data_IF_966391084531
#
_entry.id   IF_966391084531
#
_cell.length_a   1.000
_cell.length_b   1.000
_cell.length_c   1.000
_cell.angle_alpha   90.00
_cell.angle_beta   90.00
_cell.angle_gamma   90.00
#
_symmetry.space_group_name_H-M   'P 1'
#
loop_
_entity.id
_entity.type
_entity.pdbx_description
1 polymer ?
#
# COMPACT_ATOMS: atom_id res chain seq x y z
N UNK A 1 -9.39 -1.67 -0.06
CA UNK A 1 -9.51 -3.31 -0.88
C UNK A 1 -8.41 -3.07 -2.25
N UNK A 2 -8.00 -4.26 -2.31
CA UNK A 2 -6.62 -4.99 -3.02
C UNK A 2 -7.01 -6.22 -4.07
N UNK A 3 -7.01 -5.71 -5.52
CA UNK A 3 -7.24 -6.81 -6.12
C UNK A 3 -6.44 -7.98 -6.34
N UNK A 4 -6.05 -9.15 -6.07
CA UNK A 4 -5.44 -10.08 -5.72
C UNK A 4 -4.43 -10.27 -7.66
N UNK A 5 -3.50 -9.79 -8.00
CA UNK A 5 -3.02 -10.35 -9.26
C UNK A 5 -1.03 -9.77 -9.40
N UNK A 6 -0.40 -9.90 -9.56
CA UNK A 6 0.94 -9.58 -10.21
C UNK A 6 1.45 -9.71 -11.40
N UNK A 7 2.23 -8.71 -12.14
CA UNK A 7 2.74 -8.83 -13.60
C UNK A 7 1.91 -9.52 -14.37
N UNK A 8 1.51 -8.27 -15.07
CA UNK A 8 0.48 -8.26 -16.46
C UNK A 8 1.16 -8.12 -17.09
N UNK A 9 1.71 -8.94 -18.57
CA UNK A 9 2.63 -8.45 -19.94
C UNK A 9 1.88 -8.27 -21.11
N UNK A 10 0.23 -8.70 -20.85
CA UNK A 10 -0.57 -8.32 -22.40
C UNK A 10 -1.23 -7.00 -21.84
N UNK A 11 -0.92 -6.15 -23.13
CA UNK A 11 -2.11 -4.85 -22.89
C UNK A 11 -3.40 -5.04 -22.61
N UNK A 12 -3.79 -5.90 -23.68
CA UNK A 12 -5.52 -6.22 -23.43
C UNK A 12 -5.92 -6.86 -21.89
N UNK A 13 -5.19 -7.59 -21.07
CA UNK A 13 -5.32 -7.92 -19.78
C UNK A 13 -4.95 -6.32 -19.12
N UNK A 14 -4.27 -5.91 -19.04
CA UNK A 14 -4.25 -4.84 -17.99
C UNK A 14 -5.15 -3.77 -18.31
N UNK A 15 -5.79 -3.74 -19.61
CA UNK A 15 -6.64 -2.62 -19.62
C UNK A 15 -8.08 -3.36 -19.21
N UNK A 16 -8.13 -4.26 -18.89
CA UNK A 16 -9.24 -5.56 -17.83
C UNK A 16 -9.14 -5.42 -16.65
N UNK A 17 -7.90 -5.60 -15.87
CA UNK A 17 -7.19 -5.00 -14.70
C UNK A 17 -7.78 -3.71 -14.76
N UNK A 18 -7.24 -2.62 -15.22
CA UNK A 18 -7.96 -1.31 -14.99
C UNK A 18 -9.14 -0.95 -15.09
N UNK A 19 -9.68 -1.45 -16.03
CA UNK A 19 -11.49 -1.44 -15.84
C UNK A 19 -12.17 -2.20 -14.54
N UNK A 20 -11.58 -3.05 -14.19
CA UNK A 20 -11.66 -3.75 -12.89
C UNK A 20 -11.77 -2.97 -11.78
N UNK A 21 -10.61 -2.27 -11.63
CA UNK A 21 -10.31 -1.38 -10.74
C UNK A 21 -11.23 0.48 -10.71
N UNK A 22 -11.75 0.44 -11.99
CA UNK A 22 -12.75 1.76 -12.15
C UNK A 22 -14.04 0.77 -11.62
N UNK A 23 -14.56 -0.10 -12.33
CA UNK A 23 -15.61 -0.80 -11.92
C UNK A 23 -15.76 -1.14 -10.26
N UNK A 24 -14.83 -0.99 -9.48
CA UNK A 24 -14.51 -1.06 -8.02
C UNK A 24 -14.67 -0.08 -7.53
N UNK A 25 -13.84 0.91 -7.45
CA UNK A 25 -14.41 2.47 -7.25
C UNK A 25 -16.04 2.67 -7.47
N UNK A 26 -16.45 2.32 -8.57
CA UNK A 26 -17.31 2.78 -8.81
C UNK A 26 -18.72 2.05 -7.50
N UNK A 27 -18.80 0.57 -7.81
CA UNK A 27 -19.47 0.01 -6.67
C UNK A 27 -19.08 0.58 -5.15
N UNK A 28 -17.83 0.50 -4.61
CA UNK A 28 -17.66 1.13 -3.51
C UNK A 28 -18.29 2.62 -2.95
N UNK A 29 -18.58 3.31 -4.36
CA UNK A 29 -19.40 4.59 -4.05
C UNK A 29 -20.66 4.63 -3.90
N UNK A 30 -21.77 3.71 -4.67
CA UNK A 30 -22.56 3.46 -4.53
C UNK A 30 -23.20 2.35 -3.13
N UNK A 31 -22.05 1.97 -2.61
CA UNK A 31 -22.30 1.01 -1.01
C UNK A 31 -21.80 2.37 -0.01
N UNK A 32 -21.47 3.00 -0.23
CA UNK A 32 -21.38 4.64 0.59
C UNK A 32 -22.18 5.38 0.64
N UNK A 33 -23.04 5.45 -0.80
CA UNK A 33 -24.49 5.69 -0.83
C UNK A 33 -25.52 5.15 -0.17
N UNK A 34 -25.55 3.93 0.03
CA UNK A 34 -26.41 3.55 0.45
C UNK A 34 -26.28 3.13 1.87
N UNK A 35 -25.34 3.87 2.74
CA UNK A 35 -24.95 3.82 4.09
C UNK A 35 -24.26 2.62 4.18
N UNK A 36 -23.30 1.49 3.42
CA UNK A 36 -23.88 0.36 4.02
C UNK A 36 -21.59 0.45 4.42
N UNK A 37 -21.36 1.79 3.79
CA UNK A 37 -20.00 1.76 3.88
C UNK A 37 -19.29 3.27 3.95
N UNK A 38 -18.70 4.04 5.25
CA UNK A 38 -18.20 4.80 5.40
C UNK A 38 -17.28 5.70 4.93
N UNK A 39 -16.11 5.23 4.56
CA UNK A 39 -14.39 5.12 3.98
C UNK A 39 -13.66 3.99 4.14
N UNK A 40 -13.59 4.27 2.32
CA UNK A 40 -12.64 2.79 1.62
C UNK A 40 -11.37 3.76 1.08
N UNK A 41 -11.05 3.25 0.89
CA UNK A 41 -9.86 3.11 0.31
C UNK A 41 -9.14 2.18 -0.96
N UNK A 42 -8.26 2.21 -1.97
CA UNK A 42 -7.82 0.94 -3.09
C UNK A 42 -6.43 0.86 -3.29
N UNK A 43 -5.98 0.20 -3.15
CA UNK A 43 -4.16 -0.44 -3.05
C UNK A 43 -4.31 -1.18 -4.47
N UNK A 44 -3.76 -0.60 -5.65
CA UNK A 44 -3.08 -0.69 -7.05
C UNK A 44 -1.93 -1.58 -7.11
N UNK A 45 -1.62 -2.20 -7.88
CA UNK A 45 -0.08 -2.41 -8.32
C UNK A 45 0.08 -2.22 -9.65
N UNK A 46 0.85 -1.47 -10.03
CA UNK A 46 0.89 -1.03 -11.48
C UNK A 46 1.46 -2.01 -12.32
N UNK A 47 2.09 -2.73 -11.71
CA UNK A 47 2.31 -4.30 -12.68
C UNK A 47 1.06 -4.76 -13.24
N UNK A 48 -0.11 -4.42 -12.76
CA UNK A 48 -1.37 -5.13 -13.50
C UNK A 48 -1.84 -4.57 -14.28
N UNK A 49 -1.45 -3.13 -14.41
CA UNK A 49 -1.79 -1.68 -15.30
C UNK A 49 -0.72 -1.72 -16.73
N UNK A 50 0.07 -2.83 -16.84
CA UNK A 50 1.26 -2.15 -17.98
C UNK A 50 2.66 -1.48 -17.88
N UNK A 51 2.43 -1.73 -16.43
CA UNK A 51 3.67 -0.81 -16.11
C UNK A 51 4.87 -1.14 -16.86
N UNK A 52 5.07 -2.65 -16.88
CA UNK A 52 6.52 -3.25 -17.40
C UNK A 52 6.46 -3.43 -19.07
N UNK A 53 5.82 -3.27 -19.63
CA UNK A 53 4.58 -2.69 -21.11
C UNK A 53 5.49 -1.60 -21.12
N UNK A 54 4.62 -0.59 -21.12
CA UNK A 54 5.07 0.35 -21.17
C UNK A 54 4.40 1.91 -20.35
N UNK A 55 5.47 2.41 -19.96
CA UNK A 55 5.07 3.67 -18.59
C UNK A 55 3.83 4.66 -19.15
N UNK A 56 4.13 4.73 -20.88
CA UNK A 56 2.93 5.63 -21.08
C UNK A 56 1.25 5.11 -20.98
N UNK A 57 1.67 3.40 -21.39
CA UNK A 57 0.10 3.29 -21.67
C UNK A 57 -0.06 2.69 -19.71
N UNK A 58 0.58 2.61 -19.17
CA UNK A 58 0.14 2.35 -17.60
C UNK A 58 0.34 3.67 -16.85
N UNK A 59 0.21 4.92 -17.31
CA UNK A 59 -0.10 6.10 -17.07
C UNK A 59 -1.62 6.45 -17.52
N UNK A 60 -1.76 6.21 -18.58
CA UNK A 60 -3.36 6.56 -19.30
C UNK A 60 -3.90 5.93 -18.32
N UNK A 61 -3.53 4.33 -18.05
CA UNK A 61 -4.69 3.42 -16.78
C UNK A 61 -4.65 4.11 -15.94
N UNK A 62 -3.63 4.79 -15.18
CA UNK A 62 -3.82 4.94 -14.09
C UNK A 62 -4.65 6.32 -13.62
N UNK A 63 -4.59 7.43 -14.74
CA UNK A 63 -4.56 8.66 -14.91
C UNK A 63 -6.42 8.29 -15.10
N UNK A 64 -6.66 7.67 -15.50
CA UNK A 64 -8.75 7.07 -16.11
C UNK A 64 -8.90 6.80 -15.01
N UNK A 65 -8.29 5.70 -13.97
CA UNK A 65 -8.64 5.15 -12.35
C UNK A 65 -8.54 6.38 -11.82
N UNK A 66 -7.94 7.70 -11.90
CA UNK A 66 -7.49 8.47 -10.78
C UNK A 66 -9.06 9.49 -11.23
N UNK A 67 -9.11 9.62 -12.21
CA UNK A 67 -10.24 10.51 -12.55
C UNK A 67 -11.80 10.06 -11.83
N UNK A 68 -11.99 8.75 -12.20
CA UNK A 68 -13.37 7.91 -11.43
C UNK A 68 -13.02 8.01 -9.84
N UNK A 69 -11.98 8.12 -9.58
CA UNK A 69 -11.65 7.63 -7.99
C UNK A 69 -11.49 9.14 -7.05
N UNK A 70 -11.66 10.44 -8.24
CA UNK A 70 -11.28 11.74 -7.64
C UNK A 70 -13.40 11.76 -7.33
N UNK A 71 -14.12 11.57 -8.75
CA UNK A 71 -15.32 11.78 -8.72
C UNK A 71 -15.94 11.44 -7.80
N UNK A 72 -15.42 9.86 -7.42
CA UNK A 72 -16.15 9.36 -6.31
C UNK A 72 -15.45 9.26 -4.61
N UNK A 73 -14.86 10.57 -4.12
CA UNK A 73 -13.95 10.03 -3.20
C UNK A 73 -13.11 9.43 -2.82
N UNK A 74 -12.79 8.29 -4.03
CA UNK A 74 -12.13 7.21 -3.39
C UNK A 74 -10.15 7.42 -3.64
N UNK A 75 -9.70 7.61 -1.84
CA UNK A 75 -8.05 7.60 -2.16
C UNK A 75 -7.60 5.82 -2.71
N UNK A 76 -6.48 6.43 -3.61
CA UNK A 76 -5.72 5.22 -4.73
C UNK A 76 -4.33 4.96 -3.60
N UNK A 77 -4.20 4.05 -3.25
CA UNK A 77 -2.78 3.94 -3.42
C UNK A 77 -1.91 3.07 -4.17
N UNK A 78 -0.78 3.56 -4.53
CA UNK A 78 0.33 2.41 -5.33
C UNK A 78 0.81 1.72 -4.49
N UNK A 79 0.67 0.39 -4.21
CA UNK A 79 1.34 -0.76 -3.42
C UNK A 79 2.87 -0.81 -4.10
N UNK A 80 4.14 -0.94 -3.60
CA UNK A 80 5.35 -0.73 -3.67
C UNK A 80 6.10 -2.60 -3.96
N UNK A 81 5.82 -2.96 -4.96
CA UNK A 81 6.19 -4.26 -5.69
C UNK A 81 7.82 -3.99 -5.19
N UNK A 82 8.30 -5.60 -6.46
CA UNK A 82 10.03 -5.68 -6.29
C UNK A 82 10.55 -4.32 -6.65
N UNK A 83 12.39 -4.25 -6.42
CA UNK A 83 12.72 -3.30 -6.47
C UNK A 83 13.00 -2.88 -7.95
N UNK A 84 13.20 -3.82 -9.19
CA UNK A 84 12.58 -3.70 -10.07
C UNK A 84 11.52 -2.92 -10.52
N UNK A 85 10.88 -2.56 -9.97
CA UNK A 85 9.73 -1.45 -10.51
C UNK A 85 9.70 -0.15 -9.61
N UNK A 86 10.38 -0.62 -8.41
CA UNK A 86 9.96 0.74 -7.40
C UNK A 86 10.84 2.35 -8.30
N UNK A 87 11.68 2.21 -9.01
CA UNK A 87 12.05 3.75 -9.69
C UNK A 87 10.86 3.84 -10.85
N UNK A 88 10.27 3.34 -11.43
CA UNK A 88 9.20 3.29 -12.37
C UNK A 88 7.66 3.70 -11.47
N UNK A 89 7.55 3.27 -10.51
CA UNK A 89 6.25 3.36 -9.85
C UNK A 89 6.27 4.78 -9.11
N UNK A 90 7.65 5.15 -9.03
CA UNK A 90 8.08 6.33 -8.26
C UNK A 90 7.77 7.43 -9.00
N UNK A 91 8.23 7.16 -10.87
CA UNK A 91 8.05 8.32 -11.40
C UNK A 91 6.60 8.36 -11.99
N UNK A 92 6.13 7.13 -12.21
CA UNK A 92 4.29 7.35 -12.38
C UNK A 92 3.58 7.83 -11.61
N UNK A 93 4.08 7.63 -9.68
CA UNK A 93 3.32 8.41 -8.98
C UNK A 93 3.79 9.84 -9.45
N UNK A 94 5.15 10.68 -9.73
CA UNK A 94 5.24 12.04 -9.39
C UNK A 94 4.64 12.63 -10.99
N UNK A 95 4.07 12.08 -12.21
CA UNK A 95 3.28 11.81 -13.06
C UNK A 95 1.91 11.97 -12.93
N UNK A 96 1.29 11.10 -12.20
CA UNK A 96 -0.01 11.15 -11.74
C UNK A 96 -0.19 12.25 -10.48
N UNK A 97 0.73 12.79 -9.51
CA UNK A 97 0.56 13.14 -8.60
C UNK A 97 0.41 15.12 -9.28
N UNK A 98 0.64 15.57 -10.38
CA UNK A 98 1.20 16.55 -11.11
C UNK A 98 -0.83 16.90 -11.52
N UNK A 99 -1.28 15.80 -11.84
CA UNK A 99 -2.94 16.12 -11.90
C UNK A 99 -3.96 15.70 -11.10
N UNK A 100 -3.61 14.65 -10.36
CA UNK A 100 -4.01 14.51 -9.02
C UNK A 100 -3.65 14.56 -7.89
N UNK A 101 -3.00 15.70 -7.35
CA UNK A 101 -2.62 15.99 -6.22
C UNK A 101 -3.29 16.02 -4.57
N UNK A 102 -2.96 15.12 -3.63
CA UNK A 102 -4.02 14.28 -2.40
C UNK A 102 -4.51 13.30 -3.04
N UNK A 103 -4.72 12.76 -3.64
CA UNK A 103 -5.96 11.55 -4.30
C UNK A 103 -4.78 10.63 -4.41
N UNK A 104 -3.69 10.17 -4.42
CA UNK A 104 -2.71 9.12 -5.29
C UNK A 104 -1.87 9.33 -3.64
N UNK A 105 -0.96 8.43 -3.79
CA UNK A 105 0.07 8.27 -2.43
C UNK A 105 1.04 6.83 -3.05
N UNK A 106 2.72 6.84 -3.09
CA UNK A 106 2.92 5.63 -3.02
C UNK A 106 3.01 4.90 -1.47
N UNK A 107 3.37 3.62 -1.86
CA UNK A 107 4.31 2.73 -0.81
C UNK A 107 5.43 3.01 -0.93
N UNK A 108 5.94 3.12 0.41
CA UNK A 108 7.72 2.91 0.28
C UNK A 108 7.94 1.75 1.53
N UNK A 109 9.06 1.53 1.31
CA UNK A 109 9.71 0.17 1.63
C UNK A 109 10.91 0.64 2.95
N UNK A 110 11.10 0.61 3.82
CA UNK A 110 12.00 0.66 4.66
C UNK A 110 13.22 -0.21 4.68
N UNK A 111 13.52 -1.49 3.65
CA UNK A 111 14.53 -2.78 3.34
C UNK A 111 15.57 -1.54 2.80
N UNK A 112 14.85 -1.16 1.62
CA UNK A 112 15.73 -0.40 0.61
C UNK A 112 16.64 0.85 0.99
N UNK A 113 17.83 0.45 0.27
CA UNK A 113 18.70 1.62 0.97
C UNK A 113 17.94 2.97 -0.41
N UNK A 114 17.47 2.72 -1.27
CA UNK A 114 17.37 4.35 -1.47
C UNK A 114 16.40 4.92 -0.68
N UNK A 115 15.35 4.50 -0.08
CA UNK A 115 14.20 5.14 0.34
C UNK A 115 14.76 5.94 1.29
N UNK A 116 15.51 6.62 2.15
CA UNK A 116 15.92 7.70 2.48
C UNK A 116 15.71 8.78 1.34
N UNK A 117 16.18 8.53 0.48
CA UNK A 117 15.72 9.68 -0.89
C UNK A 117 14.46 10.07 -0.92
N UNK A 118 14.09 8.82 -1.26
CA UNK A 118 12.46 8.48 -1.64
C UNK A 118 11.73 9.49 -0.90
N UNK A 119 11.79 9.35 0.90
CA UNK A 119 11.25 9.78 1.88
C UNK A 119 11.12 11.70 1.72
N UNK A 120 12.43 11.72 1.41
CA UNK A 120 12.55 13.30 1.67
C UNK A 120 11.71 14.10 0.22
N UNK A 121 11.57 13.34 -0.98
CA UNK A 121 10.90 13.57 -1.91
C UNK A 121 9.79 13.33 -1.66
N UNK A 122 8.96 12.60 -0.74
CA UNK A 122 7.40 12.23 -0.83
C UNK A 122 7.27 13.93 0.08
N UNK A 123 8.14 14.17 1.28
CA UNK A 123 8.13 14.93 1.60
C UNK A 123 7.88 16.21 1.74
N UNK A 124 8.64 16.88 0.76
CA UNK A 124 8.56 18.15 -0.24
C UNK A 124 7.54 18.14 -1.07
N UNK A 125 6.73 17.05 -1.51
CA UNK A 125 5.61 16.87 -2.52
C UNK A 125 4.34 16.94 -1.56
N UNK A 126 4.24 17.06 -0.29
CA UNK A 126 3.61 16.92 0.78
C UNK A 126 2.67 15.55 0.58
N UNK A 127 3.23 14.48 0.06
CA UNK A 127 2.08 13.82 -0.20
C UNK A 127 1.96 12.06 0.81
N UNK A 128 0.51 11.86 0.73
CA UNK A 128 0.68 10.87 1.72
C UNK A 128 1.61 9.72 1.17
N UNK A 129 2.01 8.83 2.40
CA UNK A 129 2.65 7.79 2.34
C UNK A 129 2.08 6.44 3.25
N UNK A 130 2.25 5.23 2.21
CA UNK A 130 2.17 4.00 3.55
C UNK A 130 4.13 3.79 3.49
N UNK A 131 4.42 3.82 4.69
CA UNK A 131 5.62 3.11 4.66
C UNK A 131 5.26 1.38 5.56
N UNK A 132 5.93 0.40 4.73
CA UNK A 132 6.43 -0.51 5.13
C UNK A 132 7.54 -1.05 5.61
N UNK A 133 8.01 -1.89 6.00
CA UNK A 133 9.38 -2.71 6.05
C UNK A 133 9.85 -3.28 4.46
N UNK A 134 9.00 -3.70 3.54
CA UNK A 134 9.20 -4.30 2.53
C UNK A 134 9.13 -6.19 2.87
N UNK A 135 8.61 -6.50 1.43
CA UNK A 135 7.76 -8.14 1.52
C UNK A 135 8.66 -8.59 0.47
N UNK A 136 9.68 -8.13 0.03
CA UNK A 136 10.48 -8.80 -1.32
C UNK A 136 11.85 -9.73 -0.76
N UNK A 137 12.01 -10.14 -1.65
CA UNK A 137 13.74 -10.78 -1.12
C UNK A 137 14.54 -9.98 -1.89
N UNK A 138 14.95 -9.27 -1.99
CA UNK A 138 15.90 -7.97 -2.30
C UNK A 138 17.68 -8.92 -1.91
N UNK A 139 18.34 -8.04 -3.09
CA UNK A 139 19.92 -8.24 -3.23
C UNK A 139 20.46 -7.63 -1.78
N UNK A 140 21.72 -7.49 -1.23
CA UNK A 140 22.36 -6.88 -0.05
C UNK A 140 22.65 -5.62 -0.58
N UNK A 141 23.08 -5.75 -2.22
CA UNK A 141 23.63 -4.32 -2.67
C UNK A 141 22.48 -3.43 -2.49
N UNK A 142 20.97 -3.47 -2.45
CA UNK A 142 20.05 -2.66 -2.67
C UNK A 142 19.27 -2.50 -1.39
N UNK A 143 19.39 -3.92 0.00
CA UNK A 143 18.41 -3.90 0.48
C UNK A 143 19.56 -4.10 1.68
N UNK A 144 18.81 -3.73 2.69
CA UNK A 144 19.08 -4.29 4.16
C UNK A 144 18.56 -5.44 4.39
N UNK A 145 19.25 -6.31 4.90
CA UNK A 145 19.00 -7.49 5.35
C UNK A 145 18.62 -8.11 6.35
N UNK A 146 19.22 -6.85 7.45
CA UNK A 146 19.32 -7.32 8.97
C UNK A 146 17.81 -6.57 9.66
N UNK A 147 17.49 -6.88 10.45
CA UNK A 147 15.54 -6.86 10.68
C UNK A 147 15.55 -5.48 12.02
N UNK A 148 16.84 -5.84 12.53
CA UNK A 148 16.96 -4.83 13.62
C UNK A 148 17.14 -3.65 12.82
N UNK A 149 18.34 -3.28 12.11
CA UNK A 149 18.61 -2.54 10.92
C UNK A 149 17.02 -1.68 10.47
N UNK A 150 16.44 -2.95 9.14
CA UNK A 150 15.08 -2.33 8.63
C UNK A 150 14.15 -1.73 9.52
N UNK A 151 14.05 -2.04 11.12
CA UNK A 151 13.46 -1.72 12.36
C UNK A 151 13.63 -0.32 12.43
N UNK A 152 15.00 0.18 12.74
CA UNK A 152 15.72 1.28 13.10
C UNK A 152 15.08 2.10 12.06
N UNK A 153 15.37 1.95 10.77
CA UNK A 153 15.33 2.93 9.21
C UNK A 153 13.79 2.82 9.22
N UNK A 154 12.83 1.94 9.12
CA UNK A 154 11.46 2.25 9.57
C UNK A 154 11.15 3.45 10.59
N UNK A 155 11.84 3.24 11.69
CA UNK A 155 11.03 4.97 12.76
C UNK A 155 11.74 5.44 12.25
N UNK A 156 12.81 5.73 11.85
CA UNK A 156 13.55 7.21 11.46
C UNK A 156 12.88 7.73 9.99
N UNK A 157 12.79 6.84 9.19
CA UNK A 157 11.57 7.50 8.53
C UNK A 157 10.11 7.70 8.76
N UNK A 158 9.48 7.34 9.19
CA UNK A 158 8.19 7.48 10.21
C UNK A 158 8.40 8.92 10.70
N UNK A 159 9.50 8.72 11.72
CA UNK A 159 9.13 10.25 12.29
C UNK A 159 9.49 11.39 11.09
N UNK A 160 10.48 11.43 9.84
CA UNK A 160 10.78 12.12 9.18
C UNK A 160 9.06 12.49 8.55
N UNK A 161 8.45 11.20 8.40
CA UNK A 161 7.04 11.37 7.77
C UNK A 161 6.08 12.51 8.68
N UNK A 162 6.15 12.24 9.49
CA UNK A 162 5.36 12.92 10.60
C UNK A 162 6.55 14.29 11.06
N UNK A 163 6.94 14.70 10.25
CA UNK A 163 7.62 16.45 10.80
C UNK A 163 8.49 16.31 11.40
N UNK A 164 9.13 15.18 12.33
CA UNK A 164 10.39 15.22 12.49
C UNK A 164 10.40 15.11 13.87
N UNK A 165 9.46 15.27 14.70
CA UNK A 165 8.15 15.51 15.77
C UNK A 165 7.95 14.54 16.65
N UNK A 166 8.15 13.12 16.15
CA UNK A 166 7.05 12.06 16.21
C UNK A 166 8.62 11.21 17.43
N UNK A 167 8.46 10.80 18.45
CA UNK A 167 8.76 10.44 19.66
C UNK A 167 7.58 8.70 19.74
N UNK A 168 8.30 7.75 19.55
CA UNK A 168 7.60 6.39 19.43
C UNK A 168 8.05 5.74 20.68
N UNK A 169 7.32 5.01 21.65
CA UNK A 169 6.21 4.63 21.29
C UNK A 169 4.73 5.47 21.32
N UNK A 170 3.70 5.69 20.73
CA UNK A 170 1.97 6.01 20.68
C UNK A 170 2.12 7.31 19.91
N UNK A 171 2.97 8.04 19.23
CA UNK A 171 3.54 9.11 18.44
C UNK A 171 2.90 10.00 19.48
N UNK A 172 3.75 10.56 20.40
CA UNK A 172 3.66 11.65 21.67
C UNK A 172 4.02 12.95 20.89
N UNK A 173 2.45 13.80 21.26
CA UNK A 173 2.94 14.99 20.25
C UNK A 173 2.05 15.23 19.13
N UNK A 174 1.44 14.00 18.34
CA UNK A 174 0.70 14.07 16.87
C UNK A 174 -0.24 13.26 17.19
N UNK A 175 -1.10 14.33 16.70
CA UNK A 175 -2.68 14.04 16.61
C UNK A 175 -3.34 12.80 16.31
N UNK A 176 -3.82 11.95 16.29
CA UNK A 176 -4.42 10.98 15.75
C UNK A 176 -4.93 10.74 14.11
N UNK A 177 -5.43 12.19 14.14
CA UNK A 177 -6.23 12.72 12.58
C UNK A 177 -5.21 12.89 11.86
N UNK A 178 -3.55 12.82 12.09
CA UNK A 178 -2.14 13.22 11.04
C UNK A 178 -1.73 11.57 10.84
N UNK A 179 -2.47 10.74 10.94
CA UNK A 179 -1.57 8.95 10.80
C UNK A 179 -2.45 8.18 10.59
N UNK A 180 -2.35 7.01 10.25
CA UNK A 180 -3.43 6.11 10.58
C UNK A 180 -2.51 4.65 10.89
N UNK A 181 -2.89 3.72 11.23
CA UNK A 181 -2.34 2.23 11.54
C UNK A 181 -2.88 1.50 10.36
N UNK A 182 -2.07 0.81 9.59
CA UNK A 182 -2.50 -0.15 8.80
C UNK A 182 -2.65 -1.39 8.86
N UNK A 183 -3.60 -2.69 8.98
CA UNK A 183 -2.81 -4.39 9.34
C UNK A 183 -3.83 -4.81 8.22
N UNK A 184 -2.85 -6.63 7.92
CA UNK A 184 -3.59 -7.09 7.04
C UNK A 184 -4.62 -7.50 7.63
N UNK A 185 -5.65 -7.76 7.06
CA UNK A 185 -6.84 -8.73 6.67
C UNK A 185 -6.81 -9.82 7.76
N UNK A 186 -7.24 -10.60 8.71
CA UNK A 186 -6.95 -11.59 9.73
C UNK A 186 -5.36 -11.66 10.79
N UNK A 187 -4.90 -10.37 10.63
CA UNK A 187 -3.57 -10.66 11.24
C UNK A 187 -3.82 -9.60 12.48
N UNK A 188 -3.76 -10.12 13.57
CA UNK A 188 -3.92 -9.38 15.15
C UNK A 188 -5.46 -9.02 14.99
N UNK A 189 -6.32 -9.21 15.09
CA UNK A 189 -7.63 -8.58 15.49
C UNK A 189 -7.74 -8.16 16.47
N UNK A 190 -7.26 -8.73 17.81
CA UNK A 190 -7.02 -7.81 19.04
C UNK A 190 -6.42 -6.78 18.76
N UNK A 191 -5.65 -6.67 17.94
CA UNK A 191 -4.52 -5.24 17.61
C UNK A 191 -5.34 -4.15 17.16
N UNK A 192 -6.21 -4.34 15.98
CA UNK A 192 -6.80 -3.70 15.19
C UNK A 192 -7.75 -2.92 16.11
N UNK A 193 -8.42 -3.69 16.70
CA UNK A 193 -9.54 -3.63 17.41
C UNK A 193 -9.26 -2.63 19.00
N UNK A 194 -7.92 -3.02 19.78
CA UNK A 194 -7.48 -1.68 20.67
C UNK A 194 -6.90 -0.90 19.90
N UNK A 195 -6.02 -0.90 19.06
CA UNK A 195 -5.85 0.65 18.13
C UNK A 195 -7.07 1.16 17.89
N UNK A 196 -8.30 0.59 17.52
CA UNK A 196 -9.82 1.63 17.01
C UNK A 196 -9.99 2.33 18.48
N UNK A 197 -10.16 1.57 19.52
CA UNK A 197 -10.73 1.83 21.05
C UNK A 197 -9.75 2.74 21.57
N UNK A 198 -8.24 2.73 21.42
CA UNK A 198 -7.93 4.00 21.75
C UNK A 198 -7.96 5.17 20.89
N UNK A 199 -8.63 4.95 20.11
CA UNK A 199 -9.04 6.48 19.23
C UNK A 199 -8.55 6.92 17.95
N UNK A 200 -7.45 5.90 17.56
CA UNK A 200 -6.49 5.67 16.23
C UNK A 200 -7.24 5.56 14.73
N UNK A 201 -6.73 6.26 13.86
CA UNK A 201 -7.42 6.07 12.86
C UNK A 201 -6.88 4.66 12.39
N UNK A 202 -7.98 3.68 11.87
CA UNK A 202 -7.24 2.01 11.78
C UNK A 202 -8.12 1.92 10.12
N UNK A 203 -6.82 1.39 9.38
CA UNK A 203 -7.22 0.91 7.81
C UNK A 203 -7.03 -0.70 7.93
N UNK A 204 -7.89 -1.80 7.44
CA UNK A 204 -7.45 -3.23 7.36
C UNK A 204 -7.71 -2.99 5.71
N UNK A 205 -6.30 -3.64 5.45
CA UNK A 205 -5.88 -4.06 4.11
C UNK A 205 -6.44 -5.67 3.70
N UNK A 206 -7.63 -5.25 2.89
CA UNK A 206 -8.44 -6.48 2.22
C UNK A 206 -7.86 -7.19 1.18
N UNK A 207 -6.99 -7.76 0.70
CA UNK A 207 -6.97 -8.71 -0.59
C UNK A 207 -7.93 -9.77 -0.64
N UNK A 208 -8.95 -8.80 -2.25
CA UNK A 208 -9.70 -10.40 -2.54
C UNK A 208 -9.49 -10.58 -3.79
N UNK A 209 -9.64 -11.38 -4.95
CA UNK A 209 -9.95 -12.08 -6.22
C UNK A 209 -9.46 -13.64 -5.74
N UNK A 210 -9.10 -14.27 -7.50
CA UNK A 210 -8.69 -15.52 -7.66
C UNK A 210 -7.09 -15.61 -7.55
N UNK A 211 -6.31 -14.89 -7.46
CA UNK A 211 -5.24 -15.17 -7.87
C UNK A 211 -4.28 -15.72 -6.44
N UNK A 212 -4.71 -15.33 -4.98
CA UNK A 212 -4.48 -15.39 -3.93
C UNK A 212 -3.55 -16.54 -3.76
N UNK A 213 -2.90 -17.16 -4.39
CA UNK A 213 -1.66 -18.25 -4.27
C UNK A 213 -0.21 -17.49 -4.26
N UNK A 214 -0.15 -16.66 -4.72
CA UNK A 214 1.31 -16.08 -4.78
C UNK A 214 1.35 -14.79 -3.36
N UNK A 215 -0.07 -14.22 -3.25
CA UNK A 215 -0.25 -13.41 -2.06
C UNK A 215 -0.05 -14.66 -0.77
N UNK A 216 -0.64 -15.46 -0.71
CA UNK A 216 -0.63 -16.21 0.53
C UNK A 216 0.72 -16.72 0.83
N UNK A 217 1.38 -17.23 -0.18
CA UNK A 217 2.62 -17.64 -0.47
C UNK A 217 3.59 -16.38 0.51
N UNK A 218 3.90 -15.69 0.10
CA UNK A 218 4.44 -14.63 0.79
C UNK A 218 3.96 -14.49 2.31
N UNK A 219 3.01 -14.45 2.59
CA UNK A 219 2.37 -14.07 4.28
C UNK A 219 2.90 -15.43 4.72
N UNK A 220 2.88 -16.56 4.34
CA UNK A 220 3.67 -17.61 5.09
C UNK A 220 5.01 -17.73 5.50
N UNK A 221 6.04 -17.14 4.10
CA UNK A 221 7.38 -17.01 4.39
C UNK A 221 7.82 -16.30 5.29
N UNK A 222 7.08 -14.93 5.49
CA UNK A 222 7.23 -13.60 6.45
C UNK A 222 7.92 -13.77 7.68
N UNK A 223 7.14 -14.48 8.06
CA UNK A 223 7.61 -15.13 9.20
C UNK A 223 7.19 -16.68 9.87
N UNK A 224 8.08 -18.00 10.10
CA UNK A 224 7.83 -19.10 10.84
C UNK A 224 6.30 -18.65 11.88
N UNK A 225 6.37 -17.59 12.54
CA UNK A 225 5.23 -17.56 13.88
C UNK A 225 3.63 -17.22 12.71
N UNK A 226 3.91 -16.80 11.71
CA UNK A 226 2.83 -16.61 10.54
C UNK A 226 2.04 -18.15 10.30
N UNK A 227 3.69 -18.84 9.43
CA UNK A 227 3.18 -20.33 9.08
C UNK A 227 2.34 -20.96 10.48
N UNK A 228 3.00 -20.67 11.81
CA UNK A 228 2.59 -21.46 13.25
C UNK A 228 1.21 -21.24 13.05
N UNK A 229 0.51 -19.81 13.38
CA UNK A 229 -0.22 -19.16 13.69
C UNK A 229 -1.45 -19.62 12.31
N UNK A 230 -0.97 -19.46 10.80
CA UNK A 230 -2.31 -20.11 10.48
C UNK A 230 -2.49 -21.53 10.39
N UNK A 231 -1.28 -22.46 10.71
CA UNK A 231 -1.59 -23.55 10.68
C UNK A 231 -2.33 -24.05 12.20
N UNK A 232 -2.60 -23.49 13.54
CA UNK A 232 -3.08 -23.04 14.57
C UNK A 232 -4.35 -23.00 14.15
N UNK A 233 -5.01 -22.55 13.04
CA UNK A 233 -6.06 -21.50 13.10
C UNK A 233 -6.64 -22.57 12.10
N UNK A 234 -5.96 -23.33 11.09
CA UNK A 234 -6.82 -24.59 10.24
C UNK A 234 -7.30 -25.53 11.47
N UNK A 235 -6.75 -25.84 12.55
CA UNK A 235 -6.55 -26.87 13.84
C UNK A 235 -7.97 -26.38 14.58
N UNK A 236 -8.22 -25.36 14.69
CA UNK A 236 -9.05 -24.66 15.43
C UNK A 236 -10.58 -24.69 14.59
N UNK A 237 -11.30 -26.11 14.60
CA UNK A 237 -12.93 -25.96 14.80
C UNK A 237 -13.51 -25.27 15.64
#
# INVERSE_FOLDING_TARGET
LDLLGEHEDDPDRAEAATETYVQLVRRLAREREAGTLQHVNISIKLSMMGQQIDEDLCLEHLLRLLAVAEDEDVYVRLDMEGSDTTASTLRLFERAWEQYPGRVGPVLQAMLKRTAHDVERVCEMGASVRLCKGAYKEPRAIAYQNMDQIRERFTAYMKRLLGGGATYPGIDGIPPSAFEFQMLYGMRPQTQQALADDGYNTLVYVPYGTEWLPYFTRRLTERKENVWFVLKNFFRR
#
